data_IF_457560124502
#
_entry.id   IF_457560124502
#
_cell.length_a   1.000
_cell.length_b   1.000
_cell.length_c   1.000
_cell.angle_alpha   90.00
_cell.angle_beta   90.00
_cell.angle_gamma   90.00
#
_symmetry.space_group_name_H-M   'P 1'
#
loop_
_entity.id
_entity.type
_entity.pdbx_description
1 polymer ?
#
# COMPACT_ATOMS: atom_id res chain seq x y z
N UNK A 1 75.82 -3.97 24.61
CA UNK A 1 74.75 -4.60 24.13
C UNK A 1 73.88 -3.84 24.15
N UNK A 2 73.14 -3.29 23.20
CA UNK A 2 71.79 -2.10 23.72
C UNK A 2 70.56 -2.60 22.79
N UNK A 3 69.48 -3.12 23.08
CA UNK A 3 68.46 -3.86 22.54
C UNK A 3 67.38 -2.27 22.13
N UNK A 4 67.12 -2.79 21.06
CA UNK A 4 66.75 -1.34 19.91
C UNK A 4 65.31 -1.97 19.76
N UNK A 5 64.31 -1.68 20.68
CA UNK A 5 63.07 -2.15 20.98
C UNK A 5 62.07 -1.14 19.82
N UNK A 6 61.63 -1.42 18.64
CA UNK A 6 60.86 -0.88 17.45
C UNK A 6 59.45 -1.31 18.05
N UNK A 7 58.91 -0.07 18.58
CA UNK A 7 57.61 -0.01 18.91
C UNK A 7 56.50 0.35 17.27
N UNK A 8 56.02 -0.83 16.56
CA UNK A 8 55.05 -0.47 15.42
C UNK A 8 53.82 0.16 15.91
N UNK A 9 53.43 1.11 16.05
CA UNK A 9 51.98 2.30 16.24
C UNK A 9 51.38 1.74 14.51
N UNK A 10 50.64 0.29 14.68
CA UNK A 10 49.64 0.26 13.58
C UNK A 10 48.69 1.65 13.48
N UNK A 11 48.37 2.22 12.56
CA UNK A 11 47.47 3.12 12.50
C UNK A 11 46.45 2.55 11.80
N UNK A 12 45.21 2.39 12.68
CA UNK A 12 44.20 1.73 11.89
C UNK A 12 43.31 2.96 11.11
N UNK A 13 43.59 2.65 9.94
CA UNK A 13 42.32 3.88 9.25
C UNK A 13 41.05 3.59 9.01
N UNK A 14 40.29 3.63 9.93
CA UNK A 14 38.37 3.21 10.16
C UNK A 14 38.18 4.19 8.28
N UNK A 15 37.74 3.29 7.42
CA UNK A 15 37.43 3.83 6.58
C UNK A 15 35.84 3.46 6.53
N UNK A 16 35.00 5.17 7.12
CA UNK A 16 33.70 5.47 7.04
C UNK A 16 33.14 4.81 5.58
N UNK A 17 31.96 4.00 5.18
CA UNK A 17 31.67 3.48 4.65
C UNK A 17 30.29 5.08 4.03
N UNK A 18 30.00 4.84 2.99
CA UNK A 18 29.21 6.21 2.71
C UNK A 18 27.66 5.36 3.17
N UNK A 19 27.01 6.10 4.11
CA UNK A 19 25.78 5.54 4.41
C UNK A 19 24.16 5.57 3.35
N UNK A 20 24.51 4.88 1.77
CA UNK A 20 23.25 5.57 1.10
C UNK A 20 22.48 5.31 1.61
N UNK A 21 21.60 6.67 1.94
CA UNK A 21 20.30 6.57 2.36
C UNK A 21 19.15 6.38 1.33
N UNK A 22 19.06 5.24 1.49
CA UNK A 22 17.89 4.96 0.55
C UNK A 22 16.47 5.56 -0.04
N UNK A 23 16.39 5.47 -1.31
CA UNK A 23 15.15 6.87 -1.67
C UNK A 23 13.75 6.42 -1.03
N UNK A 24 12.99 7.65 -0.51
CA UNK A 24 11.54 7.26 0.32
C UNK A 24 11.12 7.13 -0.60
N UNK A 25 10.66 6.87 -2.31
CA UNK A 25 9.86 6.71 -2.88
C UNK A 25 10.30 4.96 -3.68
N UNK A 26 9.13 4.35 -4.25
CA UNK A 26 9.43 3.18 -5.17
C UNK A 26 8.25 3.47 -6.34
N UNK A 27 8.56 2.53 -7.35
CA UNK A 27 7.80 2.83 -8.66
C UNK A 27 7.61 1.67 -9.12
N UNK A 28 6.60 0.98 -9.80
CA UNK A 28 5.96 0.27 -10.30
C UNK A 28 5.06 0.17 -11.20
N UNK A 29 5.49 0.06 -12.72
CA UNK A 29 4.28 -0.17 -13.92
C UNK A 29 3.20 -0.86 -13.52
N UNK A 30 2.16 -0.73 -13.69
CA UNK A 30 1.12 -1.13 -14.00
C UNK A 30 0.98 -2.73 -15.03
N UNK A 31 0.58 -3.94 -14.26
CA UNK A 31 0.64 -5.26 -15.36
C UNK A 31 0.19 -5.10 -16.27
N UNK A 32 -1.17 -4.42 -17.11
CA UNK A 32 -1.86 -4.35 -18.09
C UNK A 32 -0.91 -3.90 -18.86
N UNK A 33 -0.28 -4.50 -19.83
CA UNK A 33 0.55 -4.07 -21.15
C UNK A 33 -0.28 -3.00 -21.88
N UNK A 34 -1.44 -2.05 -22.28
CA UNK A 34 -1.69 -1.75 -22.94
C UNK A 34 -2.26 -0.09 -22.37
N UNK A 35 -1.80 -0.25 -20.92
CA UNK A 35 -2.48 0.85 -19.96
C UNK A 35 -0.43 1.06 -19.52
N UNK A 36 -0.66 2.57 -20.01
CA UNK A 36 0.41 4.11 -19.66
C UNK A 36 0.28 4.11 -18.83
N UNK A 37 0.43 3.46 -17.39
CA UNK A 37 0.64 3.65 -15.54
C UNK A 37 1.65 3.25 -14.75
N UNK A 38 1.85 4.10 -14.41
CA UNK A 38 2.81 4.01 -13.02
C UNK A 38 2.33 4.63 -11.90
N UNK A 39 2.29 3.25 -10.86
CA UNK A 39 1.97 3.58 -9.52
C UNK A 39 3.66 3.68 -8.60
N UNK A 40 3.25 4.82 -8.03
CA UNK A 40 4.35 5.52 -6.80
C UNK A 40 4.19 4.77 -5.64
N UNK A 41 4.76 4.57 -4.61
CA UNK A 41 4.61 4.02 -3.02
C UNK A 41 5.95 4.94 -2.28
N UNK A 42 5.55 5.92 -0.97
CA UNK A 42 6.42 5.77 0.03
C UNK A 42 6.45 4.82 0.88
N UNK A 43 8.05 4.33 0.44
CA UNK A 43 8.15 2.92 1.50
C UNK A 43 8.42 3.28 2.82
N UNK A 44 8.22 4.20 3.32
CA UNK A 44 7.76 4.42 4.62
C UNK A 44 7.09 4.57 5.65
N UNK A 45 6.01 5.07 4.88
CA UNK A 45 4.17 5.47 4.96
C UNK A 45 3.16 4.15 4.18
N UNK A 46 3.85 3.77 3.74
CA UNK A 46 3.08 2.56 2.41
C UNK A 46 1.77 3.49 1.95
N UNK A 47 1.77 5.45 1.62
CA UNK A 47 1.17 6.27 0.75
C UNK A 47 1.09 5.54 -0.66
N UNK A 48 0.29 5.59 -1.26
CA UNK A 48 0.05 4.78 -2.59
C UNK A 48 -0.17 5.82 -3.43
N UNK A 49 0.26 6.30 -4.76
CA UNK A 49 -0.53 7.43 -5.93
C UNK A 49 0.06 6.73 -7.36
N UNK A 50 -0.47 7.18 -8.15
CA UNK A 50 -0.49 6.59 -9.40
C UNK A 50 -0.31 7.83 -10.75
N UNK A 51 0.64 8.00 -11.54
CA UNK A 51 0.09 8.83 -13.04
C UNK A 51 0.41 8.01 -14.09
N UNK A 52 -0.39 8.54 -14.95
CA UNK A 52 -0.47 8.06 -16.57
C UNK A 52 -0.59 8.87 -17.26
N UNK A 53 -0.23 8.86 -18.75
CA UNK A 53 0.03 9.58 -19.66
C UNK A 53 -1.80 9.76 -20.07
N UNK A 54 -2.31 10.84 -20.69
CA UNK A 54 -3.31 11.03 -21.05
C UNK A 54 -3.52 11.45 -22.45
N UNK A 55 -3.70 10.76 -23.26
CA UNK A 55 -3.95 11.94 -24.95
C UNK A 55 -5.17 12.71 -24.90
N UNK A 56 -4.63 14.33 -25.03
CA UNK A 56 -5.24 15.33 -25.50
C UNK A 56 -5.48 15.38 -26.63
N UNK A 57 -6.39 15.49 -27.82
CA UNK A 57 -6.63 15.64 -29.12
C UNK A 57 -5.61 17.38 -29.05
N UNK A 58 -5.08 17.11 -30.28
CA UNK A 58 -4.27 18.55 -30.57
C UNK A 58 -3.37 19.35 -29.63
N UNK A 59 -3.01 18.15 -28.49
CA UNK A 59 -2.04 18.68 -27.60
C UNK A 59 -0.66 17.45 -27.49
N UNK A 60 0.23 18.01 -26.98
CA UNK A 60 1.17 16.78 -26.70
C UNK A 60 0.54 15.50 -25.48
N UNK A 61 -0.11 15.56 -25.51
CA UNK A 61 -0.89 15.17 -24.38
C UNK A 61 -0.57 15.88 -22.65
N UNK A 62 -0.99 14.76 -21.67
CA UNK A 62 -0.92 15.29 -20.32
C UNK A 62 -0.28 14.04 -19.37
N UNK A 63 0.01 14.17 -18.29
CA UNK A 63 0.42 13.19 -17.19
C UNK A 63 -0.80 13.61 -16.27
N UNK A 64 -1.62 12.58 -15.83
CA UNK A 64 -2.89 12.13 -15.17
C UNK A 64 -2.26 11.92 -14.20
N UNK A 65 -2.32 12.74 -12.72
CA UNK A 65 -1.64 11.84 -11.53
C UNK A 65 -3.43 11.55 -10.66
N UNK A 66 -3.33 10.63 -9.78
CA UNK A 66 -4.24 9.96 -8.95
C UNK A 66 -3.38 10.13 -7.36
N UNK A 67 -4.16 10.89 -6.95
CA UNK A 67 -4.03 11.00 -5.33
C UNK A 67 -4.30 9.99 -4.66
N UNK A 68 -3.59 9.51 -3.50
CA UNK A 68 -4.42 8.28 -2.26
C UNK A 68 -6.17 8.57 -2.34
N UNK A 69 -6.33 7.69 -2.41
CA UNK A 69 -8.12 7.50 -1.84
C UNK A 69 -8.03 6.44 -0.72
N UNK A 70 -9.34 5.62 -0.51
CA UNK A 70 -9.81 4.75 0.76
C UNK A 70 -8.48 3.73 1.05
N UNK A 71 -8.21 3.76 1.59
CA UNK A 71 -7.60 2.37 1.49
C UNK A 71 -6.07 2.62 1.12
N UNK A 72 -5.48 3.59 0.26
CA UNK A 72 -4.41 4.04 -0.06
C UNK A 72 -3.30 5.17 0.72
N UNK A 73 -3.64 5.81 1.53
CA UNK A 73 -3.12 6.89 2.29
C UNK A 73 -2.05 6.34 3.12
N UNK A 74 -1.18 6.93 3.60
CA UNK A 74 -0.42 6.77 4.87
C UNK A 74 -0.82 5.61 5.56
N UNK A 75 -0.32 4.91 6.17
CA UNK A 75 -0.07 3.56 7.09
C UNK A 75 1.01 3.72 7.77
N UNK A 76 0.54 3.27 9.37
CA UNK A 76 1.77 3.38 10.13
C UNK A 76 3.18 3.32 9.55
N UNK A 77 4.69 4.04 9.97
CA UNK A 77 5.53 3.57 9.60
C UNK A 77 6.04 2.22 9.84
N UNK A 78 6.61 1.52 8.80
CA UNK A 78 6.95 0.19 8.20
C UNK A 78 7.80 0.27 7.38
N UNK A 79 7.91 -0.66 6.35
CA UNK A 79 9.02 -0.86 5.35
C UNK A 79 7.88 -1.53 4.35
N UNK A 80 7.67 -0.71 3.34
CA UNK A 80 6.68 -1.02 2.03
C UNK A 80 7.07 -1.38 0.75
N UNK A 81 7.03 -1.94 0.07
CA UNK A 81 6.99 -1.49 -1.58
C UNK A 81 5.64 -2.70 -2.75
N UNK A 82 5.71 -1.87 -3.61
CA UNK A 82 4.66 -2.64 -4.51
C UNK A 82 5.12 -3.56 -5.36
N UNK A 83 4.60 -4.58 -5.75
CA UNK A 83 4.23 -5.70 -6.78
C UNK A 83 3.43 -6.00 -8.01
N UNK A 84 3.68 -5.67 -8.96
CA UNK A 84 3.02 -6.10 -10.02
C UNK A 84 2.66 -7.68 -10.28
N UNK A 85 1.56 -8.14 -10.65
CA UNK A 85 1.05 -9.24 -11.04
C UNK A 85 1.31 -9.88 -12.15
N UNK A 86 1.57 -10.63 -12.57
CA UNK A 86 2.34 -11.15 -14.52
C UNK A 86 0.19 -11.47 -14.62
N UNK A 87 -0.39 -10.23 -13.90
CA UNK A 87 -1.87 -10.92 -14.72
C UNK A 87 -1.89 -9.46 -15.61
N UNK A 88 -1.46 -9.77 -16.97
CA UNK A 88 -1.34 -8.51 -18.04
C UNK A 88 -3.24 -8.14 -18.38
N UNK A 89 -3.97 -8.02 -18.11
CA UNK A 89 -5.14 -7.79 -17.43
C UNK A 89 -5.47 -6.48 -16.39
N UNK A 90 -4.32 -7.10 -15.58
CA UNK A 90 -4.74 -6.19 -14.18
C UNK A 90 -3.97 -5.14 -14.23
N UNK A 91 -5.24 -4.10 -13.83
CA UNK A 91 -4.54 -2.60 -13.96
C UNK A 91 -4.04 -2.07 -12.70
N UNK A 92 -3.99 -2.86 -11.57
CA UNK A 92 -3.31 -2.44 -10.65
C UNK A 92 -2.17 -3.77 -9.89
N UNK A 93 -2.11 -2.96 -8.74
CA UNK A 93 -0.47 -3.65 -8.15
C UNK A 93 -0.46 -3.71 -6.70
N UNK A 94 -0.08 -4.83 -6.07
CA UNK A 94 0.00 -5.11 -4.67
C UNK A 94 0.99 -4.03 -4.03
N UNK A 95 0.58 -3.49 -3.09
CA UNK A 95 0.99 -2.56 -1.85
C UNK A 95 1.70 -4.03 -0.72
N UNK A 96 2.92 -4.23 -0.75
CA UNK A 96 3.28 -5.31 0.02
C UNK A 96 4.05 -4.68 1.54
N UNK A 97 3.41 -4.91 2.70
CA UNK A 97 4.24 -4.37 4.36
C UNK A 97 5.14 -5.59 4.28
N UNK A 98 6.59 -5.45 4.07
CA UNK A 98 7.76 -6.49 4.05
C UNK A 98 8.31 -7.19 5.63
N UNK A 99 7.68 -6.05 6.77
CA UNK A 99 7.40 -6.44 8.17
C UNK A 99 6.51 -7.60 8.93
N UNK A 100 5.27 -6.83 7.85
CA UNK A 100 4.21 -7.99 8.21
C UNK A 100 3.89 -8.70 7.70
N UNK A 101 3.76 -8.55 6.46
CA UNK A 101 3.62 -9.82 5.06
C UNK A 101 2.55 -9.84 4.92
N UNK A 102 1.81 -8.16 5.23
CA UNK A 102 0.11 -7.89 5.41
C UNK A 102 0.10 -7.56 3.41
N UNK A 103 -0.65 -7.90 2.44
CA UNK A 103 -0.90 -7.58 1.51
C UNK A 103 -2.15 -6.51 0.86
N UNK A 104 -2.03 -5.90 0.11
CA UNK A 104 -3.41 -5.29 -0.39
C UNK A 104 -3.48 -4.89 -1.65
N UNK A 105 -4.37 -5.01 -2.74
CA UNK A 105 -4.39 -4.72 -4.17
C UNK A 105 -4.67 -3.53 -4.10
N UNK A 106 -3.87 -2.43 -5.04
CA UNK A 106 -4.20 -0.85 -4.83
C UNK A 106 -4.23 -1.13 -6.43
N UNK A 107 -5.69 0.24 -7.28
CA UNK A 107 -5.77 0.31 -8.53
C UNK A 107 -6.54 1.63 -8.11
N UNK A 108 -6.80 2.23 -9.35
CA UNK A 108 -7.29 3.49 -9.70
C UNK A 108 -8.75 3.28 -9.77
N UNK A 109 -9.84 4.14 -9.31
CA UNK A 109 -10.91 3.92 -9.10
C UNK A 109 -11.53 5.56 -8.72
N UNK A 110 -12.41 5.81 -9.56
CA UNK A 110 -12.72 7.03 -9.71
C UNK A 110 -12.14 8.39 -9.69
N UNK A 111 -10.65 8.62 -10.12
CA UNK A 111 -9.60 9.04 -10.09
C UNK A 111 -8.81 8.85 -8.86
N UNK A 112 -9.05 7.89 -7.98
CA UNK A 112 -8.16 8.06 -7.36
C UNK A 112 -7.83 6.47 -6.90
N UNK A 113 -6.57 6.68 -6.56
CA UNK A 113 -6.05 5.14 -6.38
C UNK A 113 -6.70 4.88 -4.48
N UNK A 114 -7.26 3.48 -5.04
CA UNK A 114 -7.62 2.92 -3.71
C UNK A 114 -6.99 1.64 -3.33
N UNK A 115 -6.57 1.31 -1.90
CA UNK A 115 -6.70 -0.35 -1.72
C UNK A 115 -7.22 -1.19 -0.69
N UNK A 116 -7.63 -1.89 -1.27
CA UNK A 116 -8.28 -2.76 -0.52
C UNK A 116 -7.63 -3.85 0.56
N UNK A 117 -8.38 -3.26 1.83
CA UNK A 117 -7.85 -4.50 2.94
C UNK A 117 -8.00 -5.72 2.67
N UNK A 118 -6.64 -6.42 3.27
CA UNK A 118 -6.40 -7.75 3.48
C UNK A 118 -7.65 -8.36 3.91
N UNK A 119 -8.56 -9.44 3.37
CA UNK A 119 -9.43 -10.53 3.95
C UNK A 119 -9.00 -11.68 3.74
N UNK A 120 -9.23 -12.62 5.13
CA UNK A 120 -9.06 -14.10 5.09
C UNK A 120 -10.28 -14.34 3.93
N UNK A 121 -10.46 -15.44 3.30
CA UNK A 121 -11.34 -15.81 2.35
C UNK A 121 -12.25 -16.95 3.22
N UNK A 122 -12.25 -16.92 4.62
CA UNK A 122 -12.98 -17.70 5.26
C UNK A 122 -14.38 -16.89 6.14
N UNK A 123 -13.94 -15.28 5.65
CA UNK A 123 -14.44 -14.49 6.28
C UNK A 123 -15.29 -13.67 5.31
N UNK A 124 -15.20 -13.83 4.35
CA UNK A 124 -15.56 -12.75 2.94
C UNK A 124 -16.85 -13.17 3.10
N UNK A 125 -17.40 -14.20 3.28
CA UNK A 125 -19.00 -14.58 3.30
C UNK A 125 -19.88 -14.15 4.60
N UNK A 126 -19.00 -13.78 5.35
CA UNK A 126 -20.03 -12.74 6.88
C UNK A 126 -20.02 -11.33 6.68
N UNK A 127 -20.77 -10.77 5.76
CA UNK A 127 -21.35 -9.43 5.77
C UNK A 127 -21.90 -9.12 7.20
N UNK A 128 -21.48 -7.66 7.67
CA UNK A 128 -22.01 -7.85 9.27
C UNK A 128 -23.72 -7.94 9.07
N UNK A 129 -23.96 -8.53 9.86
CA UNK A 129 -25.69 -8.95 10.27
C UNK A 129 -26.30 -7.78 10.15
N UNK A 130 -27.01 -6.99 9.12
CA UNK A 130 -27.47 -5.64 9.76
C UNK A 130 -28.61 -6.41 10.86
N UNK A 131 -28.33 -5.25 12.02
CA UNK A 131 -29.55 -5.93 13.18
C UNK A 131 -31.13 -5.73 12.68
N UNK A 132 -31.61 -7.11 12.44
CA UNK A 132 -33.22 -7.00 11.92
C UNK A 132 -34.19 -6.08 12.79
N UNK A 133 -35.21 -5.87 12.68
CA UNK A 133 -36.12 -4.72 13.43
C UNK A 133 -36.60 -5.60 14.66
N UNK A 134 -36.28 -5.33 15.53
CA UNK A 134 -37.07 -5.71 16.88
C UNK A 134 -38.36 -6.21 17.16
N UNK A 135 -38.64 -7.12 16.92
CA UNK A 135 -40.58 -7.77 17.34
C UNK A 135 -40.87 -6.71 18.23
N UNK A 136 -41.76 -5.78 18.24
CA UNK A 136 -42.71 -5.06 18.62
C UNK A 136 -43.68 -6.05 19.48
N UNK A 137 -43.38 -6.57 20.99
CA UNK A 137 -44.24 -6.92 21.27
C UNK A 137 -45.43 -6.46 21.89
N UNK A 138 -46.28 -6.42 21.16
CA UNK A 138 -47.97 -5.99 21.05
C UNK A 138 -48.50 -6.37 22.19
N UNK A 139 -48.47 -6.09 23.92
CA UNK A 139 -48.84 -6.17 24.55
C UNK A 139 -50.64 -6.78 24.73
N UNK A 140 -51.32 -7.66 24.53
CA UNK A 140 -52.20 -8.20 25.11
C UNK A 140 -52.97 -8.37 25.63
N UNK A 141 -54.03 -7.61 25.44
CA UNK A 141 -55.32 -6.99 26.22
C UNK A 141 -55.95 -8.07 26.57
N UNK A 142 -56.06 -8.38 28.09
CA UNK A 142 -56.89 -9.72 29.13
C UNK A 142 -58.48 -9.09 28.60
N UNK A 143 -59.52 -10.00 28.34
CA UNK A 143 -61.17 -9.53 28.39
C UNK A 143 -61.59 -10.11 29.82
N UNK A 144 -61.69 -8.84 29.82
CA UNK A 144 -62.80 -9.17 31.33
C UNK A 144 -64.27 -10.23 31.21
N UNK A 145 -64.79 -10.60 31.81
CA UNK A 145 -65.79 -11.54 31.65
C UNK A 145 -66.69 -11.00 32.46
N UNK A 146 -68.23 -10.84 32.39
CA UNK A 146 -69.72 -10.71 33.41
C UNK A 146 -69.22 -11.01 34.65
#
# INVERSE_FOLDING_TARGET
>A
MRSLNFLCLGLWTALAAPVALAAPYDFVPAPQTDLNRIYRIDRITGEVSSCQYGLQEGTVGATLCFGAGEGAGAQPPGEYGLVASRHEREGGVFRVNYRTGEMSICYVFDERVVCTPQTNPSHAGSAPATPGPTPSVRGGASPQRP
#
